data_IF_447092199575
#
_entry.id   IF_447092199575
#
_cell.length_a   1.000
_cell.length_b   1.000
_cell.length_c   1.000
_cell.angle_alpha   90.00
_cell.angle_beta   90.00
_cell.angle_gamma   90.00
#
_symmetry.space_group_name_H-M   'P 1'
#
loop_
_entity.id
_entity.type
_entity.pdbx_description
1 polymer ?
#
# COMPACT_ATOMS: atom_id res chain seq x y z
N UNK A 1 11.63 12.87 -52.61
CA UNK A 1 10.53 13.09 -51.36
C UNK A 1 9.48 11.48 -51.78
N UNK A 2 10.01 10.43 -51.16
CA UNK A 2 9.23 8.99 -50.57
C UNK A 2 7.95 9.34 -50.61
N UNK A 3 7.06 8.86 -52.14
CA UNK A 3 5.28 8.90 -52.02
C UNK A 3 5.48 7.32 -51.23
N UNK A 4 4.72 7.78 -50.18
CA UNK A 4 4.65 6.32 -49.10
C UNK A 4 3.17 5.71 -49.75
N UNK A 5 3.08 4.60 -50.39
CA UNK A 5 1.95 4.06 -51.12
C UNK A 5 0.63 4.00 -50.20
N UNK A 6 0.73 4.67 -49.11
CA UNK A 6 -0.41 4.12 -47.66
C UNK A 6 -1.07 5.38 -47.59
N UNK A 7 -1.13 6.51 -47.98
CA UNK A 7 -1.61 7.74 -47.64
C UNK A 7 -3.29 7.77 -48.79
N UNK A 8 -3.71 7.87 -48.34
CA UNK A 8 -5.40 8.40 -48.37
C UNK A 8 -5.56 9.43 -49.60
N UNK A 9 -6.43 9.78 -50.49
CA UNK A 9 -6.41 10.26 -51.24
C UNK A 9 -7.21 11.83 -50.36
N UNK A 10 -6.82 13.09 -50.62
CA UNK A 10 -7.42 14.22 -49.80
C UNK A 10 -8.64 14.25 -50.23
N UNK A 11 -9.52 13.84 -51.08
CA UNK A 11 -11.33 13.89 -50.99
C UNK A 11 -11.79 12.82 -50.30
N UNK A 12 -11.03 11.92 -49.93
CA UNK A 12 -11.54 11.08 -48.96
C UNK A 12 -11.46 11.09 -47.74
N UNK A 13 -9.99 11.89 -47.52
CA UNK A 13 -9.70 12.56 -45.80
C UNK A 13 -10.46 13.59 -45.66
N UNK A 14 -10.93 14.41 -46.71
CA UNK A 14 -12.19 15.75 -46.59
C UNK A 14 -13.35 15.05 -45.95
N UNK A 15 -14.00 13.21 -46.20
CA UNK A 15 -15.11 12.91 -45.74
C UNK A 15 -15.61 12.82 -43.96
N UNK A 16 -16.80 13.44 -43.45
CA UNK A 16 -16.89 13.51 -42.29
C UNK A 16 -16.68 12.23 -41.34
N UNK A 17 -16.48 11.24 -42.02
CA UNK A 17 -15.91 9.85 -41.14
C UNK A 17 -14.58 9.64 -41.21
N UNK A 18 -13.74 10.66 -42.01
CA UNK A 18 -12.09 10.69 -41.64
C UNK A 18 -11.50 11.50 -40.79
N UNK A 19 -12.62 12.67 -40.48
CA UNK A 19 -12.58 14.03 -39.90
C UNK A 19 -11.85 14.03 -38.41
N UNK A 20 -12.27 12.97 -37.80
CA UNK A 20 -11.62 12.90 -36.54
C UNK A 20 -10.24 12.38 -36.40
N UNK A 21 -10.18 11.46 -37.51
CA UNK A 21 -9.05 10.59 -37.35
C UNK A 21 -7.73 11.98 -38.29
N UNK A 22 -8.18 13.03 -39.10
CA UNK A 22 -7.45 13.83 -39.52
C UNK A 22 -6.93 15.13 -38.73
N UNK A 23 -8.11 15.50 -38.05
CA UNK A 23 -8.10 15.95 -36.63
C UNK A 23 -6.76 15.55 -35.77
N UNK A 24 -6.97 14.43 -35.80
CA UNK A 24 -5.77 14.04 -34.36
C UNK A 24 -4.35 13.39 -35.44
N UNK A 25 -3.95 13.45 -36.55
CA UNK A 25 -3.06 14.36 -36.96
C UNK A 25 -2.90 15.35 -37.44
N UNK A 26 -3.72 15.75 -37.24
CA UNK A 26 -2.85 17.85 -37.42
C UNK A 26 -2.60 18.08 -36.45
N UNK A 27 -3.41 17.56 -35.22
CA UNK A 27 -3.19 18.15 -33.91
C UNK A 27 -1.40 17.09 -33.31
N UNK A 28 -1.28 16.32 -33.96
CA UNK A 28 -0.22 15.69 -33.41
C UNK A 28 1.42 16.42 -34.33
N UNK A 29 1.07 17.09 -36.11
CA UNK A 29 1.84 17.59 -36.30
C UNK A 29 1.69 18.60 -36.20
N UNK A 30 1.07 19.48 -35.28
CA UNK A 30 1.48 21.02 -34.83
C UNK A 30 1.58 20.95 -33.17
N UNK A 31 1.60 19.97 -32.77
CA UNK A 31 2.16 19.53 -31.43
C UNK A 31 3.98 19.61 -31.32
N UNK A 32 4.16 18.66 -32.54
CA UNK A 32 5.55 18.29 -32.88
C UNK A 32 6.06 19.49 -33.27
N UNK A 33 5.38 20.75 -34.50
CA UNK A 33 6.07 21.73 -34.57
C UNK A 33 6.37 22.85 -33.56
N UNK A 34 5.28 23.15 -32.75
CA UNK A 34 5.45 23.56 -31.64
C UNK A 34 6.64 23.24 -30.29
N UNK A 35 6.82 21.65 -30.68
CA UNK A 35 8.11 21.35 -29.66
C UNK A 35 9.06 21.81 -30.54
N UNK A 36 9.73 21.22 -32.14
CA UNK A 36 10.50 21.76 -32.62
C UNK A 36 10.98 23.25 -32.42
N UNK A 37 9.65 23.89 -32.71
CA UNK A 37 9.87 25.76 -32.21
C UNK A 37 10.39 25.70 -30.90
N UNK A 38 9.66 25.09 -30.30
CA UNK A 38 9.94 25.01 -28.78
C UNK A 38 11.52 24.75 -28.17
N UNK A 39 11.93 23.61 -29.21
CA UNK A 39 13.64 22.77 -29.09
C UNK A 39 14.61 23.89 -29.83
N UNK A 40 14.29 24.41 -30.94
CA UNK A 40 14.93 25.28 -31.47
C UNK A 40 14.92 26.84 -30.93
N UNK A 41 14.13 27.57 -30.14
CA UNK A 41 13.97 28.63 -29.74
C UNK A 41 14.57 28.81 -28.38
N UNK A 42 14.37 27.16 -27.30
CA UNK A 42 14.57 27.11 -25.82
C UNK A 42 16.40 27.05 -25.39
N UNK A 43 17.32 27.62 -25.52
CA UNK A 43 18.18 27.88 -25.10
C UNK A 43 18.45 27.37 -23.68
N UNK A 44 19.23 26.33 -23.13
CA UNK A 44 19.26 26.27 -21.63
C UNK A 44 20.75 26.91 -21.42
N UNK A 45 20.65 27.19 -20.13
CA UNK A 45 21.87 27.98 -19.23
C UNK A 45 22.20 27.32 -18.74
N UNK A 46 23.51 26.22 -18.21
CA UNK A 46 23.60 25.50 -17.61
C UNK A 46 24.58 26.15 -16.48
N UNK A 47 23.59 26.70 -15.24
CA UNK A 47 24.44 27.38 -14.10
C UNK A 47 24.20 25.99 -12.75
N UNK A 48 25.47 25.72 -12.48
CA UNK A 48 25.67 24.51 -11.65
C UNK A 48 25.24 24.70 -10.57
N UNK A 49 25.62 26.30 -10.61
CA UNK A 49 25.79 27.34 -8.74
C UNK A 49 23.77 27.25 -8.57
N UNK A 50 22.88 27.49 -9.11
CA UNK A 50 21.72 28.07 -9.07
C UNK A 50 21.16 26.26 -9.13
N UNK A 51 21.53 25.09 -9.72
CA UNK A 51 20.87 23.57 -9.16
C UNK A 51 20.95 23.16 -8.42
N UNK A 52 21.96 23.36 -7.40
CA UNK A 52 22.26 23.14 -6.16
C UNK A 52 21.72 23.87 -4.81
N UNK A 53 21.51 25.18 -5.81
CA UNK A 53 20.67 26.00 -4.46
C UNK A 53 18.91 25.47 -5.10
N UNK A 54 18.35 24.02 -4.67
CA UNK A 54 17.24 23.79 -4.25
C UNK A 54 16.16 25.07 -3.32
N UNK A 55 14.89 25.20 -3.47
CA UNK A 55 14.36 26.59 -2.71
C UNK A 55 14.01 25.57 -1.73
N UNK A 56 14.40 25.70 -0.69
CA UNK A 56 14.19 25.21 0.32
C UNK A 56 12.48 25.42 0.77
N UNK A 57 12.01 26.52 0.74
CA UNK A 57 10.56 26.87 1.31
C UNK A 57 10.16 26.89 0.03
N UNK A 58 8.64 26.41 -0.46
CA UNK A 58 7.61 27.03 -1.31
C UNK A 58 6.33 27.93 -0.95
N UNK A 59 6.29 28.99 -0.96
CA UNK A 59 5.03 30.11 -0.84
C UNK A 59 4.07 29.46 -1.96
N UNK A 60 3.00 29.29 -1.39
CA UNK A 60 1.59 29.18 -2.02
C UNK A 60 0.86 30.03 -1.51
N UNK A 61 -0.02 30.41 -2.41
CA UNK A 61 -1.10 31.60 -2.37
C UNK A 61 -2.37 30.28 -1.54
N UNK A 62 -2.65 29.33 -2.09
CA UNK A 62 -3.72 28.31 -1.94
C UNK A 62 -3.58 27.54 -0.45
N UNK A 63 -4.50 27.71 0.50
CA UNK A 63 -4.67 26.89 1.32
C UNK A 63 -4.80 25.15 0.73
N UNK A 64 -5.09 24.79 -0.20
CA UNK A 64 -5.76 23.48 -0.60
C UNK A 64 -4.63 22.50 -0.50
N UNK A 65 -3.49 22.72 -0.54
CA UNK A 65 -2.55 22.05 -0.17
C UNK A 65 -2.12 22.01 1.47
N UNK A 66 -2.58 22.98 2.04
CA UNK A 66 -2.40 22.56 3.44
C UNK A 66 -3.69 21.86 3.77
N UNK A 67 -4.67 22.45 4.12
CA UNK A 67 -5.61 21.41 4.49
C UNK A 67 -6.05 20.35 4.01
N UNK A 68 -7.03 19.10 4.25
CA UNK A 68 -7.70 18.15 3.80
C UNK A 68 -8.97 18.26 3.42
N UNK A 69 -9.25 19.47 2.58
CA UNK A 69 -10.30 19.82 1.87
C UNK A 69 -11.68 18.74 1.28
N UNK A 70 -12.42 18.67 1.87
CA UNK A 70 -13.64 17.80 1.44
C UNK A 70 -14.15 18.79 0.21
N UNK A 71 -15.28 17.71 -0.70
CA UNK A 71 -15.48 17.92 -2.23
C UNK A 71 -16.96 19.27 -1.53
N UNK A 72 -16.55 20.46 -1.90
CA UNK A 72 -17.66 21.71 -1.93
C UNK A 72 -19.01 21.51 -2.16
N UNK A 73 -19.11 20.79 -3.01
CA UNK A 73 -20.82 20.47 -3.24
C UNK A 73 -21.05 19.58 -2.40
N UNK A 74 -21.98 19.76 -1.60
CA UNK A 74 -22.99 18.38 -0.97
C UNK A 74 -24.39 18.18 -0.73
N UNK A 75 -24.96 17.17 -1.13
CA UNK A 75 -26.23 16.84 -1.04
C UNK A 75 -26.48 15.83 -0.13
N UNK A 76 -27.40 16.03 0.39
CA UNK A 76 -27.88 14.77 1.92
C UNK A 76 -28.88 14.15 1.94
N UNK A 77 -29.30 13.10 2.11
CA UNK A 77 -30.85 12.40 2.15
C UNK A 77 -31.63 12.33 0.82
N UNK A 78 -30.43 12.05 -0.15
CA UNK A 78 -31.34 11.78 -1.62
C UNK A 78 -31.83 12.98 -2.74
N UNK A 79 -31.67 13.89 -1.93
CA UNK A 79 -32.29 15.28 -2.91
C UNK A 79 -31.78 16.06 -4.06
N UNK A 80 -30.00 15.43 -4.14
CA UNK A 80 -29.40 15.39 -5.46
C UNK A 80 -28.90 14.01 -5.52
N UNK A 81 -28.74 13.01 -5.96
CA UNK A 81 -27.97 11.57 -6.19
C UNK A 81 -27.03 12.21 -6.84
N UNK A 82 -27.11 12.95 -8.09
CA UNK A 82 -25.35 13.21 -8.74
C UNK A 82 -24.53 13.90 -8.03
N UNK A 83 -25.02 14.75 -7.26
CA UNK A 83 -24.10 15.36 -6.16
C UNK A 83 -23.58 14.51 -5.32
N UNK A 84 -24.42 13.77 -4.12
CA UNK A 84 -23.90 12.94 -3.61
C UNK A 84 -23.10 11.83 -4.19
N UNK A 85 -23.33 11.55 -5.35
CA UNK A 85 -22.61 10.36 -6.27
C UNK A 85 -21.18 10.84 -6.26
N UNK A 86 -21.42 12.24 -6.94
CA UNK A 86 -19.54 13.29 -6.98
C UNK A 86 -18.92 13.31 -5.96
N UNK A 87 -19.49 13.31 -4.44
CA UNK A 87 -19.31 13.70 -3.20
C UNK A 87 -18.35 12.55 -2.79
N UNK A 88 -19.13 11.39 -3.25
CA UNK A 88 -18.33 10.02 -2.76
C UNK A 88 -17.35 9.72 -3.81
N UNK A 89 -16.99 10.21 -4.70
CA UNK A 89 -16.00 10.04 -5.99
C UNK A 89 -14.68 10.78 -5.61
N UNK A 90 -15.02 11.78 -4.92
CA UNK A 90 -13.84 12.39 -4.83
C UNK A 90 -13.43 12.61 -3.24
N UNK A 91 -14.06 12.12 -2.72
CA UNK A 91 -13.71 12.09 -1.12
C UNK A 91 -13.03 10.22 -0.81
N UNK A 92 -13.79 9.51 -1.63
CA UNK A 92 -13.26 8.16 -1.51
C UNK A 92 -11.87 7.80 -1.17
N UNK A 93 -10.83 8.86 -2.24
CA UNK A 93 -9.74 8.53 -2.06
C UNK A 93 -8.99 8.90 -0.43
N UNK A 94 -9.84 10.36 -0.17
CA UNK A 94 -9.11 10.76 0.95
C UNK A 94 -10.07 9.38 2.63
N UNK A 95 -10.41 8.60 2.63
CA UNK A 95 -11.42 7.90 2.98
C UNK A 95 -10.41 6.33 3.00
N UNK A 96 -10.33 5.92 1.38
CA UNK A 96 -9.60 4.69 1.17
C UNK A 96 -8.34 4.84 1.79
N UNK A 97 -7.57 5.80 1.77
CA UNK A 97 -6.14 5.67 2.66
C UNK A 97 -6.14 6.24 3.95
N UNK A 98 -6.74 6.92 4.68
CA UNK A 98 -7.13 6.67 6.40
C UNK A 98 -7.79 5.27 6.50
N UNK A 99 -8.53 4.27 5.43
CA UNK A 99 -8.90 3.14 6.24
C UNK A 99 -7.62 2.09 6.18
N UNK A 100 -6.83 2.49 5.11
CA UNK A 100 -5.75 1.72 4.53
C UNK A 100 -4.87 1.89 6.12
N UNK A 101 -4.54 3.25 6.60
CA UNK A 101 -3.62 3.19 7.94
C UNK A 101 -4.51 2.94 8.95
N UNK A 102 -5.91 2.85 8.91
CA UNK A 102 -6.47 2.09 10.60
C UNK A 102 -6.13 0.72 10.13
N UNK A 103 -6.34 0.25 8.89
CA UNK A 103 -6.14 -1.24 8.84
C UNK A 103 -3.99 -1.76 9.69
N UNK A 104 -3.36 -0.71 8.75
CA UNK A 104 -2.33 -1.09 9.19
C UNK A 104 -1.78 -1.20 10.38
N UNK A 105 -2.56 -0.26 11.81
CA UNK A 105 -2.21 -0.26 12.77
C UNK A 105 -3.38 -0.95 13.29
N UNK A 106 -4.23 -1.66 13.29
CA UNK A 106 -5.17 -2.82 13.90
C UNK A 106 -4.15 -4.20 13.16
N UNK A 107 -3.85 -4.35 12.17
CA UNK A 107 -3.06 -5.25 11.83
C UNK A 107 -1.75 -5.78 12.42
N UNK A 108 -1.60 -7.25 12.91
CA UNK A 108 -0.42 -7.83 12.99
C UNK A 108 0.12 -7.91 11.88
N UNK A 109 2.01 -7.53 11.74
CA UNK A 109 2.72 -7.50 10.46
C UNK A 109 3.08 -8.90 10.10
N UNK A 110 3.23 -9.00 9.15
CA UNK A 110 3.52 -10.28 8.66
C UNK A 110 5.00 -10.96 9.30
N UNK A 111 5.69 -10.19 10.11
CA UNK A 111 6.90 -10.46 10.75
C UNK A 111 6.84 -11.01 11.88
N UNK A 112 5.74 -10.16 12.60
CA UNK A 112 5.28 -10.45 13.69
C UNK A 112 4.52 -11.98 13.67
N UNK A 113 3.84 -12.24 12.71
CA UNK A 113 2.98 -13.03 12.73
C UNK A 113 3.76 -14.68 12.34
N UNK A 114 5.08 -14.29 11.97
CA UNK A 114 6.09 -15.51 12.05
C UNK A 114 6.67 -15.86 12.85
N UNK A 115 7.39 -14.67 13.94
CA UNK A 115 7.41 -14.72 14.94
C UNK A 115 6.80 -15.45 16.13
N UNK A 116 5.83 -15.67 16.64
CA UNK A 116 4.50 -16.12 16.82
C UNK A 116 4.59 -17.92 16.67
N UNK A 117 4.31 -18.21 15.15
CA UNK A 117 3.94 -18.79 14.44
C UNK A 117 5.40 -19.76 14.70
N UNK A 118 6.99 -19.20 14.58
CA UNK A 118 7.88 -20.12 15.26
C UNK A 118 8.46 -20.51 16.46
N UNK A 119 7.91 -19.80 17.31
CA UNK A 119 7.96 -19.91 18.82
C UNK A 119 6.94 -20.84 18.80
N UNK A 120 5.24 -21.02 18.51
CA UNK A 120 4.84 -21.96 18.95
C UNK A 120 4.81 -23.84 18.05
N UNK A 121 5.25 -23.75 17.03
CA UNK A 121 5.82 -24.71 16.33
C UNK A 121 7.11 -25.27 16.91
N UNK A 122 8.36 -24.37 17.64
CA UNK A 122 9.04 -24.90 18.36
C UNK A 122 8.66 -25.68 19.61
N UNK A 123 7.49 -25.19 20.32
CA UNK A 123 7.12 -25.67 21.61
C UNK A 123 6.37 -27.08 21.47
N UNK A 124 5.51 -26.81 20.21
CA UNK A 124 4.48 -28.07 19.80
C UNK A 124 5.67 -29.51 19.57
N UNK A 125 6.72 -29.05 19.08
CA UNK A 125 7.50 -29.98 18.21
C UNK A 125 7.97 -30.59 19.51
N UNK A 126 8.75 -30.12 20.41
CA UNK A 126 9.56 -30.55 21.73
C UNK A 126 7.72 -31.22 22.76
N UNK A 127 6.73 -30.74 22.81
CA UNK A 127 5.79 -31.87 23.74
C UNK A 127 5.41 -33.40 23.03
N UNK A 128 5.54 -33.11 20.95
CA UNK A 128 5.48 -34.18 20.51
C UNK A 128 7.08 -35.55 20.72
N UNK A 129 7.97 -35.12 20.40
CA UNK A 129 9.19 -35.27 20.53
C UNK A 129 9.50 -36.37 21.89
N UNK A 130 8.72 -35.84 22.83
CA UNK A 130 9.18 -36.68 24.64
C UNK A 130 8.54 -37.94 24.34
N UNK A 131 7.20 -38.31 23.79
CA UNK A 131 6.75 -39.52 23.19
C UNK A 131 7.31 -40.62 22.82
N UNK A 132 8.48 -40.32 21.86
CA UNK A 132 8.91 -41.03 20.88
C UNK A 132 9.74 -42.20 21.59
N UNK A 133 10.98 -41.32 22.52
CA UNK A 133 12.10 -41.58 23.31
C UNK A 133 11.54 -42.81 24.50
N UNK A 134 10.39 -43.13 24.93
CA UNK A 134 9.81 -43.64 25.91
C UNK A 134 9.83 -45.06 25.95
N UNK A 135 10.58 -45.56 24.71
CA UNK A 135 10.14 -47.05 24.27
C UNK A 135 11.54 -47.62 24.08
N UNK A 136 12.86 -47.04 24.24
CA UNK A 136 13.92 -47.53 24.52
C UNK A 136 14.40 -47.82 25.69
N UNK A 137 15.20 -48.70 25.93
CA UNK A 137 16.10 -48.80 27.42
C UNK A 137 17.45 -48.79 26.97
N UNK A 138 18.13 -48.13 28.12
CA UNK A 138 19.32 -47.47 27.82
C UNK A 138 20.69 -48.63 28.09
N UNK A 139 21.43 -48.91 27.41
CA UNK A 139 22.37 -49.77 26.73
C UNK A 139 23.47 -48.69 26.94
N UNK A 140 24.33 -49.43 28.00
CA UNK A 140 25.64 -49.06 28.74
C UNK A 140 26.87 -47.89 27.63
N UNK A 141 27.89 -46.52 28.54
CA UNK A 141 28.48 -46.37 28.03
C UNK A 141 29.04 -45.49 27.05
N UNK A 142 29.83 -44.09 27.01
CA UNK A 142 30.46 -43.70 28.24
C UNK A 142 30.95 -42.49 27.65
N UNK A 143 30.91 -41.11 28.19
CA UNK A 143 31.83 -39.90 28.31
C UNK A 143 32.18 -38.73 26.92
N UNK A 144 32.17 -37.57 27.70
CA UNK A 144 33.20 -36.60 27.43
C UNK A 144 32.43 -35.82 26.41
N UNK A 145 32.39 -34.29 26.42
CA UNK A 145 32.85 -33.13 27.47
C UNK A 145 32.42 -31.98 26.98
N UNK A 146 31.58 -31.51 27.86
CA UNK A 146 31.75 -30.08 28.27
C UNK A 146 31.10 -28.78 27.19
N UNK A 147 30.26 -27.87 27.49
CA UNK A 147 30.43 -26.65 27.94
C UNK A 147 29.55 -25.97 28.94
N UNK A 148 29.17 -25.98 30.06
CA UNK A 148 29.65 -24.37 30.92
C UNK A 148 28.18 -23.75 31.05
N UNK A 149 27.61 -23.16 31.92
CA UNK A 149 26.47 -22.31 32.81
C UNK A 149 26.83 -21.23 32.18
N UNK A 150 25.73 -19.86 32.09
CA UNK A 150 25.49 -18.95 32.55
C UNK A 150 24.17 -18.07 32.85
N UNK A 151 23.61 -18.10 34.07
CA UNK A 151 22.58 -17.98 34.59
C UNK A 151 22.22 -16.30 34.23
N UNK A 152 20.84 -15.61 34.42
CA UNK A 152 20.47 -14.82 35.00
C UNK A 152 18.78 -15.19 34.94
N UNK A 153 18.15 -15.99 36.19
CA UNK A 153 17.05 -14.69 37.20
C UNK A 153 16.25 -13.92 36.28
N UNK A 154 14.69 -14.33 35.78
CA UNK A 154 13.61 -13.37 36.47
C UNK A 154 12.87 -13.89 37.45
N UNK A 155 12.47 -13.54 38.24
CA UNK A 155 11.49 -13.64 39.18
C UNK A 155 10.29 -13.27 39.42
N UNK A 156 9.25 -13.78 39.64
CA UNK A 156 7.79 -13.20 40.09
C UNK A 156 7.14 -13.31 39.09
N UNK A 157 5.64 -13.81 38.74
CA UNK A 157 5.03 -13.89 39.83
C UNK A 157 3.67 -14.64 39.65
N UNK A 158 4.02 -15.18 41.15
CA UNK A 158 2.04 -15.50 41.75
C UNK A 158 1.18 -16.54 40.51
N UNK A 159 1.68 -17.60 40.27
CA UNK A 159 0.45 -19.13 39.97
C UNK A 159 -0.78 -18.39 40.90
N UNK A 160 -2.30 -18.31 40.26
CA UNK A 160 -3.01 -18.58 41.20
C UNK A 160 -3.58 -19.92 41.05
N UNK A 161 -4.37 -20.40 42.41
CA UNK A 161 -4.97 -21.61 42.04
C UNK A 161 -5.87 -22.35 41.08
N UNK A 162 -6.31 -22.78 40.40
CA UNK A 162 -7.07 -23.88 39.51
C UNK A 162 -8.26 -23.40 39.86
N UNK A 163 -8.89 -22.37 39.58
CA UNK A 163 -10.41 -22.85 39.69
C UNK A 163 -11.01 -23.85 38.63
N UNK A 164 -12.23 -24.58 39.51
CA UNK A 164 -12.58 -25.74 39.06
C UNK A 164 -13.47 -25.07 37.39
N UNK A 165 -13.51 -26.34 36.35
CA UNK A 165 -14.07 -25.52 35.51
C UNK A 165 -15.34 -25.91 35.19
N UNK A 166 -16.00 -24.81 35.23
CA UNK A 166 -17.20 -24.48 35.10
C UNK A 166 -17.19 -24.49 33.46
N UNK A 167 -18.37 -25.50 33.01
CA UNK A 167 -18.39 -25.23 31.75
C UNK A 167 -19.13 -23.50 31.04
N UNK A 168 -18.48 -22.84 30.38
CA UNK A 168 -18.94 -21.57 30.08
C UNK A 168 -19.58 -22.22 28.48
N UNK A 169 -21.10 -21.74 28.93
CA UNK A 169 -22.15 -21.42 27.66
C UNK A 169 -21.57 -20.40 26.98
N UNK A 170 -21.95 -20.88 25.73
CA UNK A 170 -21.81 -19.62 24.40
C UNK A 170 -22.98 -18.01 24.67
N UNK A 171 -22.06 -16.97 25.06
CA UNK A 171 -23.32 -15.71 25.46
C UNK A 171 -23.27 -15.36 23.99
N UNK A 172 -24.87 -15.32 23.73
CA UNK A 172 -24.96 -14.01 22.57
C UNK A 172 -24.90 -12.88 22.70
N UNK A 173 -24.52 -11.59 21.49
CA UNK A 173 -25.01 -10.54 21.64
C UNK A 173 -26.26 -9.86 21.70
N UNK A 174 -26.62 -9.25 23.03
CA UNK A 174 -27.58 -8.16 22.69
C UNK A 174 -28.22 -8.00 21.72
N UNK A 175 -28.85 -7.64 20.58
CA UNK A 175 -29.03 -7.03 19.75
C UNK A 175 -30.07 -5.86 20.67
N UNK A 176 -29.57 -4.25 20.02
CA UNK A 176 -29.80 -2.49 19.95
C UNK A 176 -29.58 -2.09 18.83
#
# INVERSE_FOLDING_TARGET
>A
MEENPAKLSKNVLMMKFMQRSVLRMEVEQNEEEKQRVIDDEHWVLDLPQLTQREEKFVVQPSYITCENLQYGRMSFKGFNPEVEKLMKIHNTEAELQQAEEREKEIGVSESEMTNRYSTLVGIISKKFSTKRKMGEEPGEKVDKEEEEDDDQLITTTTTPPKSKKGKRKFMKPDDS
#
